data_IF_978443879985
#
_entry.id   IF_978443879985
#
_cell.length_a   1.000
_cell.length_b   1.000
_cell.length_c   1.000
_cell.angle_alpha   90.00
_cell.angle_beta   90.00
_cell.angle_gamma   90.00
#
_symmetry.space_group_name_H-M   'P 1'
#
loop_
_entity.id
_entity.type
_entity.pdbx_description
1 polymer ?
#
# COMPACT_ATOMS: atom_id res chain seq x y z
N UNK A 1 3.52 15.55 -5.11
CA UNK A 1 2.48 15.43 -5.73
C UNK A 1 2.68 15.22 -7.38
N UNK A 2 2.07 14.37 -8.47
CA UNK A 2 2.15 13.49 -9.67
C UNK A 2 1.90 14.34 -10.91
N UNK A 3 1.46 15.82 -10.64
CA UNK A 3 1.41 17.26 -11.64
C UNK A 3 0.26 16.66 -12.40
N UNK A 4 -1.01 15.57 -12.12
CA UNK A 4 -2.05 15.38 -12.90
C UNK A 4 -3.01 15.66 -12.99
N UNK A 5 -4.20 15.95 -13.68
CA UNK A 5 -5.62 16.38 -13.39
C UNK A 5 -5.94 15.59 -11.98
N UNK A 6 -6.42 16.34 -11.41
CA UNK A 6 -7.55 15.46 -10.41
C UNK A 6 -6.72 14.65 -9.51
N UNK A 7 -5.28 15.44 -9.44
CA UNK A 7 -4.27 15.04 -8.07
C UNK A 7 -4.85 15.94 -6.63
N UNK A 8 -5.48 17.02 -7.07
CA UNK A 8 -6.01 17.69 -5.56
C UNK A 8 -7.42 17.18 -5.36
N UNK A 9 -8.09 15.98 -5.68
CA UNK A 9 -9.19 15.29 -4.97
C UNK A 9 -9.18 15.17 -3.92
N UNK A 10 -10.17 15.11 -2.79
CA UNK A 10 -10.44 14.04 -2.08
C UNK A 10 -9.77 12.97 -1.58
N UNK A 11 -9.24 12.74 -1.00
CA UNK A 11 -8.73 11.52 -0.50
C UNK A 11 -7.47 10.71 -1.65
N UNK A 12 -6.66 11.95 -2.09
CA UNK A 12 -5.61 11.70 -2.71
C UNK A 12 -4.66 12.03 -1.72
N UNK A 13 -3.49 11.51 -1.64
CA UNK A 13 -2.41 11.57 -1.36
C UNK A 13 -0.95 11.03 -1.51
N UNK A 14 -0.34 11.95 -0.39
CA UNK A 14 1.28 11.26 -1.08
C UNK A 14 1.69 10.23 -0.02
N UNK A 15 1.81 9.14 -0.17
CA UNK A 15 2.57 7.74 0.72
C UNK A 15 2.92 8.37 1.98
N UNK A 16 4.05 9.27 1.76
CA UNK A 16 4.84 9.87 3.03
C UNK A 16 3.67 10.61 4.11
N UNK A 17 2.94 11.09 3.41
CA UNK A 17 1.63 11.46 4.37
C UNK A 17 0.46 10.49 4.89
N UNK A 18 0.79 9.36 4.43
CA UNK A 18 -0.53 8.87 4.80
C UNK A 18 0.48 7.60 5.42
N UNK A 19 1.99 7.31 5.40
CA UNK A 19 3.07 6.60 6.42
C UNK A 19 3.12 7.75 7.82
N UNK A 20 2.78 9.01 7.37
CA UNK A 20 3.16 10.05 8.57
C UNK A 20 1.59 9.68 9.53
N UNK A 21 0.69 9.78 8.67
CA UNK A 21 -0.84 9.32 9.10
C UNK A 21 -0.79 8.11 10.49
N UNK A 22 -0.68 6.90 9.93
CA UNK A 22 -0.87 5.73 10.75
C UNK A 22 0.61 5.67 11.59
N UNK A 23 1.80 6.65 11.76
CA UNK A 23 2.26 6.37 12.96
C UNK A 23 2.77 7.55 13.54
N UNK A 24 1.28 8.50 13.33
CA UNK A 24 1.12 9.25 14.77
C UNK A 24 1.62 10.36 14.36
N UNK A 25 2.56 10.85 13.43
CA UNK A 25 3.25 12.16 13.21
C UNK A 25 2.14 13.52 13.47
N UNK A 26 2.52 14.46 13.92
CA UNK A 26 1.67 15.75 14.58
C UNK A 26 1.10 16.49 12.76
N UNK A 27 2.46 16.74 12.11
CA UNK A 27 1.79 17.30 11.07
C UNK A 27 0.76 16.30 10.08
N UNK A 28 0.72 14.92 10.29
CA UNK A 28 -0.73 14.24 9.41
C UNK A 28 -1.78 13.88 10.69
N UNK A 29 -1.73 13.91 11.31
CA UNK A 29 -3.11 13.49 12.08
C UNK A 29 -4.04 13.53 11.78
N UNK A 30 -4.29 15.06 11.27
CA UNK A 30 -5.52 15.21 10.78
C UNK A 30 -5.86 14.61 9.31
N UNK A 31 -5.08 14.09 8.72
CA UNK A 31 -5.34 13.34 7.34
C UNK A 31 -6.49 12.62 7.04
N UNK A 32 -7.48 12.80 6.84
CA UNK A 32 -8.95 12.56 6.47
C UNK A 32 -8.98 11.66 5.66
N UNK A 33 -8.42 10.49 5.73
CA UNK A 33 -9.02 9.29 5.03
C UNK A 33 -10.09 8.48 5.17
N UNK A 34 -10.34 8.48 3.79
CA UNK A 34 -11.58 7.66 3.38
C UNK A 34 -11.11 6.73 3.24
N UNK A 35 -11.43 5.54 3.69
CA UNK A 35 -11.62 4.00 3.70
C UNK A 35 -12.88 3.26 3.63
N UNK A 36 -14.05 3.91 3.38
CA UNK A 36 -15.39 3.36 2.41
C UNK A 36 -15.41 3.47 1.07
N UNK A 37 -14.33 2.66 0.75
CA UNK A 37 -13.96 2.25 -0.68
C UNK A 37 -13.63 0.99 -0.62
N UNK A 38 -13.46 0.13 -1.86
CA UNK A 38 -13.14 -0.93 -2.35
C UNK A 38 -11.89 -1.48 -2.74
N UNK A 39 -11.54 -0.55 -3.04
CA UNK A 39 -10.46 -0.41 -4.18
C UNK A 39 -9.51 0.76 -3.53
N UNK A 40 -8.33 0.56 -3.35
CA UNK A 40 -6.67 1.68 -3.73
C UNK A 40 -5.98 1.30 -4.56
N UNK A 41 -5.36 2.26 -5.91
CA UNK A 41 -4.06 2.96 -6.09
C UNK A 41 -3.51 3.66 -5.54
N UNK A 42 -1.88 2.55 -5.71
CA UNK A 42 -0.78 3.38 -5.08
C UNK A 42 0.18 3.71 -6.01
N UNK A 43 0.56 4.48 -6.42
CA UNK A 43 1.41 5.19 -7.52
C UNK A 43 2.72 4.81 -7.04
N UNK A 44 3.24 3.86 -7.68
CA UNK A 44 4.76 3.50 -7.06
C UNK A 44 4.99 1.87 -6.74
N UNK A 45 6.50 1.37 -6.79
CA UNK A 45 6.52 0.07 -6.19
C UNK A 45 8.04 -0.16 -5.85
N UNK A 46 7.81 0.78 -4.96
CA UNK A 46 8.58 0.72 -3.53
C UNK A 46 8.31 0.08 -2.44
N UNK A 47 9.91 0.39 -1.57
CA UNK A 47 9.31 -0.35 0.05
C UNK A 47 7.82 0.58 0.63
N UNK A 48 8.17 1.76 0.27
CA UNK A 48 6.82 2.59 0.79
C UNK A 48 5.58 2.59 0.26
N UNK A 49 5.31 2.03 -1.36
CA UNK A 49 4.50 1.66 -1.16
C UNK A 49 3.71 0.22 -1.28
N UNK A 50 4.77 -0.35 -0.66
CA UNK A 50 4.18 -2.06 -0.01
C UNK A 50 3.77 -2.01 1.54
N UNK A 51 4.33 -0.79 2.17
CA UNK A 51 3.83 -0.40 3.33
C UNK A 51 2.73 0.32 3.80
N UNK A 52 2.25 0.83 2.92
CA UNK A 52 0.68 1.15 2.35
C UNK A 52 -0.10 0.30 2.23
N UNK A 53 0.18 -0.13 1.53
CA UNK A 53 -0.71 -1.48 1.44
C UNK A 53 -0.51 -2.74 2.11
N UNK A 54 0.47 -2.89 2.54
CA UNK A 54 0.46 -3.72 4.38
C UNK A 54 -0.51 -3.34 5.59
N UNK A 55 -0.44 -1.92 5.71
CA UNK A 55 -1.09 -1.32 6.75
C UNK A 55 -2.29 -1.32 6.37
N UNK A 56 -2.91 -0.77 5.05
CA UNK A 56 -4.80 -1.33 4.90
C UNK A 56 -5.32 -2.86 4.62
N UNK A 57 -4.25 -3.87 4.37
CA UNK A 57 -4.71 -4.95 4.35
C UNK A 57 -4.28 -6.05 5.59
N UNK A 58 -3.56 -5.44 6.35
CA UNK A 58 -2.82 -6.67 7.54
C UNK A 58 -4.49 -6.92 8.59
N UNK A 59 -4.90 -7.58 8.63
CA UNK A 59 -5.88 -8.33 9.64
C UNK A 59 -5.46 -7.35 11.10
N UNK A 60 -6.65 -6.90 11.40
CA UNK A 60 -6.67 -5.82 12.43
C UNK A 60 -5.92 -6.68 14.25
N UNK A 61 -6.11 -8.10 14.13
CA UNK A 61 -5.77 -8.72 15.06
C UNK A 61 -4.05 -8.53 15.47
N UNK A 62 -3.39 -8.26 14.14
CA UNK A 62 -2.11 -8.63 14.15
C UNK A 62 -1.59 -6.83 14.20
N UNK A 63 -2.39 -5.73 13.91
CA UNK A 63 -2.05 -4.42 14.25
C UNK A 63 -2.69 -4.37 15.52
N UNK A 64 -3.31 -4.42 16.11
CA UNK A 64 -3.81 -4.16 17.27
C UNK A 64 -2.54 -4.84 18.24
N UNK A 65 -1.24 -5.43 18.07
CA UNK A 65 -0.08 -5.87 18.61
C UNK A 65 1.58 -4.91 18.32
N UNK A 66 0.91 -3.71 17.37
CA UNK A 66 1.99 -2.67 16.72
C UNK A 66 1.27 -1.07 17.61
N UNK A 67 2.56 -0.44 17.75
CA UNK A 67 2.33 0.56 18.27
C UNK A 67 1.65 1.99 17.10
N UNK A 68 0.97 1.34 16.40
CA UNK A 68 -0.48 1.95 15.47
C UNK A 68 -1.16 3.09 16.38
N UNK A 69 -1.21 4.17 15.78
CA UNK A 69 -2.50 5.24 16.91
C UNK A 69 -3.67 4.25 16.98
N UNK A 70 -4.94 4.28 18.25
CA UNK A 70 -5.61 4.06 18.69
C UNK A 70 -7.15 4.54 17.58
N UNK A 71 -6.79 5.74 17.12
CA UNK A 71 -7.93 6.32 16.44
C UNK A 71 -7.24 6.14 14.90
N UNK A 72 -6.57 5.32 14.46
CA UNK A 72 -6.10 4.67 13.02
C UNK A 72 -6.62 3.47 12.86
N UNK A 73 -6.57 2.38 14.05
CA UNK A 73 -7.19 1.38 14.68
C UNK A 73 -8.79 1.29 14.18
N UNK A 74 -9.12 2.58 14.79
CA UNK A 74 -10.60 2.49 14.67
C UNK A 74 -11.17 2.97 13.36
N UNK A 75 -10.44 3.15 12.65
CA UNK A 75 -10.84 3.50 11.07
C UNK A 75 -10.21 2.44 10.56
N UNK A 76 -9.43 1.90 10.40
CA UNK A 76 -9.03 0.10 9.78
C UNK A 76 -10.20 -0.49 9.99
N UNK A 77 -10.56 -0.48 10.88
CA UNK A 77 -11.27 -1.85 11.93
C UNK A 77 -12.84 -1.60 11.13
N UNK A 78 -13.36 -0.36 10.54
CA UNK A 78 -14.64 0.14 9.56
C UNK A 78 -14.00 0.22 8.13
N UNK A 79 -12.65 0.15 7.28
CA UNK A 79 -12.16 -0.79 6.49
C UNK A 79 -13.03 -1.05 5.85
N UNK A 80 -13.39 -0.85 4.20
CA UNK A 80 -14.15 -1.67 3.45
C UNK A 80 -12.82 -1.81 2.13
N UNK A 81 -11.71 -1.72 2.18
CA UNK A 81 -10.55 -1.82 1.60
C UNK A 81 -10.60 -3.60 0.93
N UNK A 82 -10.76 -3.77 -0.31
CA UNK A 82 -10.14 -5.51 -0.36
C UNK A 82 -8.98 -5.47 -1.10
N UNK A 83 -9.22 -4.43 -2.28
CA UNK A 83 -8.14 -4.61 -3.37
C UNK A 83 -6.84 -3.28 -3.36
N UNK A 84 -6.09 -3.33 -3.15
CA UNK A 84 -4.70 -2.54 -3.46
C UNK A 84 -4.25 -2.77 -5.09
N UNK A 85 -3.71 -2.01 -5.40
CA UNK A 85 -3.53 -2.04 -6.89
C UNK A 85 -2.06 -1.19 -7.07
N UNK A 86 -0.79 -1.99 -6.67
CA UNK A 86 0.60 -1.28 -6.94
C UNK A 86 1.33 -0.78 -8.24
N UNK A 87 0.80 0.41 -8.85
CA UNK A 87 1.05 1.00 -10.53
C UNK A 87 2.71 1.38 -10.13
N UNK A 88 3.24 0.52 -11.06
CA UNK A 88 4.59 1.13 -11.71
C UNK A 88 4.43 1.70 -12.79
N UNK A 89 5.67 2.55 -13.27
CA UNK A 89 5.66 3.39 -14.67
C UNK A 89 6.62 2.32 -15.38
N UNK A 90 7.02 1.44 -14.99
CA UNK A 90 7.95 0.64 -15.46
C UNK A 90 8.07 -0.83 -15.47
N UNK A 91 8.89 -1.94 -16.22
CA UNK A 91 8.69 -3.34 -16.35
C UNK A 91 8.86 -3.72 -14.61
N UNK A 92 8.70 -5.02 -14.36
CA UNK A 92 9.00 -5.36 -13.01
C UNK A 92 10.37 -5.59 -12.97
N UNK A 93 11.44 -5.84 -13.55
CA UNK A 93 12.74 -5.45 -13.59
C UNK A 93 13.42 -4.20 -12.88
N UNK A 94 12.47 -3.40 -12.82
CA UNK A 94 12.82 -2.13 -12.51
C UNK A 94 12.23 -1.29 -11.06
N UNK A 95 11.83 -2.51 -10.33
CA UNK A 95 10.82 -2.67 -9.25
C UNK A 95 11.91 -2.06 -8.05
N UNK A 96 11.86 -1.37 -7.08
CA UNK A 96 12.36 -0.25 -6.38
C UNK A 96 12.68 -1.29 -4.62
N UNK A 97 11.20 -2.13 -4.67
CA UNK A 97 11.27 -2.94 -3.37
C UNK A 97 12.38 -4.21 -3.32
N UNK A 98 12.53 -4.19 -1.94
CA UNK A 98 13.63 -5.21 -1.60
C UNK A 98 12.85 -6.26 -2.07
N UNK A 99 13.81 -7.80 -2.40
CA UNK A 99 12.98 -9.47 -2.12
C UNK A 99 12.44 -9.54 -0.50
N UNK A 100 12.70 -8.95 0.21
CA UNK A 100 12.25 -8.58 2.20
C UNK A 100 10.95 -8.64 2.11
N UNK A 101 10.25 -7.39 1.49
CA UNK A 101 9.27 -6.65 1.43
C UNK A 101 8.30 -7.45 0.40
N UNK A 102 9.11 -7.72 -0.75
CA UNK A 102 8.06 -8.38 -1.27
C UNK A 102 7.58 -9.83 -0.81
N UNK A 103 8.51 -10.60 -0.04
CA UNK A 103 8.45 -11.56 0.58
C UNK A 103 7.43 -11.80 1.45
N UNK A 104 7.54 -11.14 2.08
CA UNK A 104 6.27 -10.18 3.52
C UNK A 104 4.27 -10.29 2.57
N UNK A 105 4.65 -9.46 1.52
CA UNK A 105 3.46 -9.04 0.84
C UNK A 105 2.73 -10.23 0.24
N UNK A 106 3.45 -11.01 -0.36
CA UNK A 106 3.59 -12.70 -0.87
C UNK A 106 2.73 -13.51 0.45
N UNK A 107 2.80 -13.25 1.36
CA UNK A 107 2.63 -14.13 2.78
C UNK A 107 1.77 -13.38 3.35
N UNK A 108 1.46 -12.22 3.15
CA UNK A 108 0.48 -11.80 3.88
C UNK A 108 -1.03 -12.22 4.30
N UNK A 109 -1.42 -12.60 5.18
CA UNK A 109 -2.42 -13.47 5.86
C UNK A 109 -3.55 -12.48 4.88
N UNK A 110 -4.56 -13.75 4.70
CA UNK A 110 -5.91 -13.16 4.63
C UNK A 110 -5.73 -12.37 3.05
N UNK A 111 -4.40 -12.44 2.44
CA UNK A 111 -4.37 -11.78 0.71
C UNK A 111 -4.06 -12.78 -0.17
N UNK A 112 -4.25 -12.20 -1.55
CA UNK A 112 -3.70 -13.68 -2.68
C UNK A 112 -2.54 -12.54 -3.64
N UNK A 113 -1.53 -12.69 -3.57
CA UNK A 113 -0.93 -11.91 -4.74
C UNK A 113 -1.66 -11.76 -6.19
N UNK A 114 -1.78 -10.84 -7.10
CA UNK A 114 -2.04 -10.98 -8.13
C UNK A 114 -1.31 -10.19 -9.36
N UNK A 115 -0.11 -11.14 -9.62
CA UNK A 115 0.42 -10.52 -10.90
C UNK A 115 0.21 -11.05 -12.15
N UNK A 116 0.45 -10.50 -12.96
CA UNK A 116 -0.55 -10.84 -14.56
C UNK A 116 0.85 -11.35 -15.28
N UNK A 117 0.78 -12.74 -16.04
CA UNK A 117 1.88 -13.40 -16.29
C UNK A 117 2.50 -12.36 -17.62
N UNK A 118 1.57 -11.54 -18.10
CA UNK A 118 1.94 -11.13 -19.17
C UNK A 118 2.89 -10.10 -19.01
N UNK A 119 2.81 -9.22 -17.92
CA UNK A 119 3.91 -8.50 -17.40
C UNK A 119 5.28 -9.24 -16.76
N UNK A 120 5.05 -10.33 -16.75
CA UNK A 120 7.34 -10.82 -16.59
C UNK A 120 7.25 -12.18 -17.61
N UNK A 121 6.53 -12.76 -18.46
CA UNK A 121 6.37 -13.94 -19.04
C UNK A 121 7.35 -13.85 -20.12
N UNK A 122 7.68 -12.42 -20.43
CA UNK A 122 8.82 -12.25 -21.43
C UNK A 122 10.49 -12.07 -20.73
N UNK A 123 10.23 -11.81 -19.24
CA UNK A 123 11.63 -11.90 -19.20
C UNK A 123 12.24 -13.31 -19.19
N UNK A 124 13.64 -13.06 -19.11
CA UNK A 124 14.68 -14.35 -19.40
C UNK A 124 14.22 -14.91 -17.49
N UNK A 125 14.19 -16.16 -17.85
CA UNK A 125 14.50 -16.62 -16.00
C UNK A 125 15.74 -16.41 -15.55
N UNK A 126 15.63 -15.56 -14.67
CA UNK A 126 16.47 -15.21 -13.58
C UNK A 126 17.22 -16.33 -12.81
N UNK A 127 17.92 -17.30 -13.45
CA UNK A 127 18.34 -18.23 -12.98
C UNK A 127 20.08 -18.12 -12.53
N UNK A 128 20.30 -18.91 -11.60
CA UNK A 128 20.96 -20.14 -11.28
C UNK A 128 19.62 -21.14 -10.73
#
# INVERSE_FOLDING_TARGET
>A
MINIPGESLPNVFSARRFVGWYNGLPDDVDLNVNLDVESVAVIGQGNVAVDVARILLTPLHILKKTDIPENVLDLLSKSRVKRIVLIGRRGPEHVALTIKELREMIKLEGCHPQLKPADYQHLPALIP
#
